data_IF_815366748368
#
_entry.id   IF_815366748368
#
_cell.length_a   1.000
_cell.length_b   1.000
_cell.length_c   1.000
_cell.angle_alpha   90.00
_cell.angle_beta   90.00
_cell.angle_gamma   90.00
#
_symmetry.space_group_name_H-M   'P 1'
#
loop_
_entity.id
_entity.type
_entity.pdbx_description
1 polymer ?
#
# COMPACT_ATOMS: atom_id res chain seq x y z
N UNK A 1 -0.90 -0.95 -14.18
CA UNK A 1 -0.04 -0.10 -14.64
C UNK A 1 -0.48 0.81 -15.29
N UNK A 2 -0.29 2.36 -14.52
CA UNK A 2 -1.00 3.78 -14.12
C UNK A 2 0.44 3.99 -15.74
N UNK A 3 0.24 4.54 -17.20
CA UNK A 3 0.61 4.75 -18.01
C UNK A 3 1.15 6.61 -18.00
N UNK A 4 0.40 7.44 -17.18
CA UNK A 4 0.49 9.13 -16.96
C UNK A 4 1.03 9.02 -15.70
N UNK A 5 1.93 9.93 -15.96
CA UNK A 5 2.20 11.19 -14.81
C UNK A 5 1.19 11.75 -14.10
N UNK A 6 1.50 11.31 -12.89
CA UNK A 6 0.27 12.42 -11.79
C UNK A 6 1.59 12.83 -11.00
N UNK A 7 0.88 14.12 -10.90
CA UNK A 7 1.86 15.17 -10.18
C UNK A 7 0.99 15.41 -8.98
N UNK A 8 1.35 15.67 -7.33
CA UNK A 8 0.46 15.97 -6.10
C UNK A 8 1.34 17.09 -6.09
N UNK A 9 0.66 18.30 -5.32
CA UNK A 9 0.84 19.61 -5.06
C UNK A 9 0.92 19.45 -3.44
N UNK A 10 1.72 19.91 -3.03
CA UNK A 10 1.53 20.11 -1.65
C UNK A 10 0.24 20.87 -0.93
N UNK A 11 -0.38 21.57 -1.56
CA UNK A 11 -1.69 22.04 -1.31
C UNK A 11 -3.06 21.39 -1.19
N UNK A 12 -2.47 19.87 -1.94
CA UNK A 12 -3.56 18.92 -2.21
C UNK A 12 -3.12 17.66 -0.76
N UNK A 13 -1.99 18.20 -0.14
CA UNK A 13 -2.26 17.47 0.87
C UNK A 13 -2.86 17.53 2.54
N UNK A 14 -2.84 16.53 2.83
CA UNK A 14 -3.81 16.60 4.25
C UNK A 14 -3.15 17.41 5.19
N UNK A 15 -3.97 18.30 5.63
CA UNK A 15 -3.59 19.16 6.94
C UNK A 15 -3.25 18.96 7.71
N UNK A 16 -2.48 18.80 8.72
CA UNK A 16 -2.78 18.09 10.37
C UNK A 16 -3.28 18.89 11.19
N UNK A 17 -3.97 19.95 11.22
CA UNK A 17 -4.93 20.56 11.38
C UNK A 17 -6.39 20.26 11.31
N UNK A 18 -6.56 20.13 10.19
CA UNK A 18 -7.58 19.35 9.87
C UNK A 18 -7.58 17.98 9.78
N UNK A 19 -6.83 17.14 9.85
CA UNK A 19 -6.79 15.64 10.67
C UNK A 19 -7.09 15.93 11.69
N UNK A 20 -7.00 16.50 12.67
CA UNK A 20 -7.23 16.51 14.24
C UNK A 20 -8.23 17.00 14.50
N UNK A 21 -9.25 18.17 13.98
CA UNK A 21 -10.36 18.26 13.73
C UNK A 21 -11.17 17.12 13.26
N UNK A 22 -11.17 16.42 12.85
CA UNK A 22 -11.81 15.06 11.98
C UNK A 22 -11.85 14.26 12.84
N UNK A 23 -10.50 13.99 13.18
CA UNK A 23 -10.71 13.03 14.40
C UNK A 23 -11.58 13.51 15.66
N UNK A 24 -11.35 14.71 16.09
CA UNK A 24 -12.71 14.87 17.50
C UNK A 24 -13.62 14.86 17.24
N UNK A 25 -14.55 15.16 15.34
CA UNK A 25 -15.50 15.08 15.40
C UNK A 25 -16.44 13.96 14.74
N UNK A 26 -15.54 13.02 14.03
CA UNK A 26 -16.13 11.98 13.85
C UNK A 26 -15.55 10.50 14.99
N UNK A 27 -14.93 10.51 15.38
CA UNK A 27 -14.47 9.47 16.99
C UNK A 27 -13.76 8.54 16.31
N UNK A 28 -13.51 8.23 14.64
CA UNK A 28 -12.85 7.18 13.96
C UNK A 28 -11.14 6.80 14.76
N UNK A 29 -11.20 5.49 14.54
CA UNK A 29 -9.59 5.09 15.13
C UNK A 29 -8.58 4.73 14.13
N UNK A 30 -9.25 5.59 12.86
CA UNK A 30 -8.07 5.53 11.80
C UNK A 30 -7.79 6.39 10.62
N UNK A 31 -7.13 6.86 10.06
CA UNK A 31 -7.23 7.90 9.23
C UNK A 31 -6.54 7.87 8.06
N UNK A 32 -6.62 7.53 7.19
CA UNK A 32 -6.01 7.60 5.84
C UNK A 32 -5.58 8.99 5.05
N UNK A 33 -4.76 9.54 5.71
CA UNK A 33 -4.30 11.00 4.97
C UNK A 33 -3.67 11.27 3.41
N UNK A 34 -4.12 12.09 2.58
CA UNK A 34 -3.24 12.16 1.52
C UNK A 34 -1.71 12.46 2.04
N UNK A 35 -0.78 12.12 1.59
CA UNK A 35 0.41 12.28 1.73
C UNK A 35 1.39 11.91 0.69
N UNK A 36 1.44 12.44 -0.40
CA UNK A 36 1.45 12.12 -2.19
C UNK A 36 1.32 10.40 -2.50
N UNK A 37 0.88 9.81 -1.93
CA UNK A 37 0.86 8.63 -2.07
C UNK A 37 -0.58 8.08 -3.23
N UNK A 38 -0.19 7.19 -4.44
CA UNK A 38 -0.97 6.93 -5.42
C UNK A 38 -1.26 5.60 -5.70
N UNK A 39 -2.64 5.44 -5.77
CA UNK A 39 -2.82 3.93 -6.07
C UNK A 39 -2.83 3.38 -7.83
N UNK A 40 -1.93 2.38 -7.33
CA UNK A 40 -1.44 1.18 -8.72
C UNK A 40 -0.20 1.35 -8.56
N UNK A 41 0.40 1.43 -9.92
CA UNK A 41 2.02 1.33 -9.74
C UNK A 41 1.88 2.64 -11.15
N UNK A 42 2.62 3.68 -10.59
CA UNK A 42 2.59 4.50 -11.43
C UNK A 42 3.79 4.58 -12.34
N UNK A 43 3.75 5.31 -13.75
CA UNK A 43 4.74 5.83 -14.49
C UNK A 43 5.95 6.65 -14.00
N UNK A 44 5.48 6.93 -13.12
CA UNK A 44 6.95 8.23 -12.11
C UNK A 44 7.26 7.41 -10.58
N UNK A 45 7.83 7.44 -10.06
CA UNK A 45 8.43 7.00 -8.16
C UNK A 45 7.30 7.73 -7.62
N UNK A 46 6.62 7.47 -6.80
CA UNK A 46 5.94 8.49 -5.44
C UNK A 46 6.75 9.35 -4.79
N UNK A 47 6.11 10.37 -4.60
CA UNK A 47 6.79 10.95 -4.23
C UNK A 47 6.30 11.48 -2.47
N UNK A 48 6.28 10.48 -1.30
CA UNK A 48 5.96 10.81 0.05
C UNK A 48 6.31 11.94 0.79
N UNK A 49 5.16 12.56 1.49
CA UNK A 49 5.98 13.71 2.47
C UNK A 49 5.89 12.93 3.56
N UNK A 50 7.27 12.66 3.80
CA UNK A 50 7.75 12.05 5.63
C UNK A 50 6.83 12.93 6.79
N UNK A 51 7.73 14.29 6.42
CA UNK A 51 7.48 15.03 7.55
C UNK A 51 5.88 15.22 7.69
N UNK A 52 5.20 15.28 6.80
CA UNK A 52 3.45 15.60 6.88
C UNK A 52 2.82 14.39 7.52
N UNK A 53 3.48 13.31 7.31
CA UNK A 53 3.23 11.49 7.91
C UNK A 53 3.43 12.29 9.66
N UNK A 54 4.22 12.83 10.27
CA UNK A 54 4.82 12.70 11.78
C UNK A 54 3.90 13.97 11.87
N UNK A 55 4.00 15.13 11.44
CA UNK A 55 2.80 16.55 11.44
C UNK A 55 1.57 15.93 11.89
N UNK A 56 0.77 15.11 10.84
CA UNK A 56 -0.74 14.61 10.92
C UNK A 56 -0.46 13.64 12.04
N UNK A 57 0.09 12.63 12.61
CA UNK A 57 0.38 11.51 13.32
C UNK A 57 0.59 12.67 14.93
N UNK A 58 0.98 13.22 15.13
CA UNK A 58 1.38 14.19 16.16
C UNK A 58 -0.18 14.92 15.97
N UNK A 59 -1.33 15.40 15.25
CA UNK A 59 -2.17 16.35 15.61
C UNK A 59 -3.47 15.37 15.50
N UNK A 60 -3.25 13.90 15.98
CA UNK A 60 -4.13 13.12 15.51
C UNK A 60 -3.86 12.52 16.92
N UNK A 61 -2.87 11.83 17.34
CA UNK A 61 -2.08 11.60 18.69
C UNK A 61 -2.19 9.79 18.44
N UNK A 62 -1.34 9.29 19.27
CA UNK A 62 -1.03 8.08 19.82
C UNK A 62 -1.89 7.28 19.24
N UNK A 63 -3.18 7.27 19.53
CA UNK A 63 -4.00 6.41 19.63
C UNK A 63 -4.96 5.99 18.29
N UNK A 64 -4.42 6.87 17.41
CA UNK A 64 -5.04 6.83 16.31
C UNK A 64 -4.10 6.12 15.23
N UNK A 65 -4.50 4.90 14.44
CA UNK A 65 -3.84 4.56 13.63
C UNK A 65 -3.85 4.95 12.22
N UNK A 66 -2.62 5.55 11.51
CA UNK A 66 -2.48 6.35 10.03
C UNK A 66 -2.83 5.17 8.87
N UNK A 67 -3.31 4.96 7.79
CA UNK A 67 -3.02 4.23 6.87
C UNK A 67 -2.69 4.79 5.68
N UNK A 68 -1.57 4.24 5.22
CA UNK A 68 -1.05 4.76 3.86
C UNK A 68 -1.78 3.29 2.83
N UNK A 69 -2.98 4.23 1.95
CA UNK A 69 -3.38 3.97 0.65
C UNK A 69 -2.05 3.72 -0.38
N UNK A 70 -2.31 2.98 -1.72
CA UNK A 70 -1.68 2.71 -2.54
C UNK A 70 -0.26 2.79 -2.47
N UNK A 71 -0.07 1.58 -1.38
CA UNK A 71 1.61 1.12 -1.29
C UNK A 71 2.10 0.59 -2.43
N UNK A 72 1.17 0.27 -3.26
CA UNK A 72 1.62 -1.09 -4.25
C UNK A 72 2.90 -0.08 -5.34
N UNK A 73 4.18 -0.58 -5.75
CA UNK A 73 4.95 -0.03 -6.55
C UNK A 73 6.25 1.14 -5.67
N UNK A 74 5.94 0.89 -4.39
CA UNK A 74 6.75 1.84 -3.67
C UNK A 74 8.11 0.86 -3.37
N UNK A 75 8.87 1.73 -3.00
CA UNK A 75 10.06 1.36 -2.52
C UNK A 75 10.51 0.58 -0.93
N UNK A 76 10.92 -0.22 -0.61
CA UNK A 76 11.28 -0.52 0.71
C UNK A 76 11.97 0.82 1.51
N UNK A 77 12.54 1.20 1.20
CA UNK A 77 13.02 2.64 2.04
C UNK A 77 11.63 3.70 2.26
N UNK A 78 10.90 3.83 0.96
CA UNK A 78 9.55 4.41 1.49
C UNK A 78 8.70 3.39 2.42
N UNK A 79 8.56 2.74 2.56
CA UNK A 79 7.70 1.95 3.46
C UNK A 79 8.24 2.19 4.96
N UNK A 80 9.77 2.20 4.75
CA UNK A 80 10.24 2.06 6.29
C UNK A 80 10.11 3.51 6.74
N UNK A 81 10.29 4.93 5.98
CA UNK A 81 10.35 5.55 6.32
C UNK A 81 9.12 6.57 6.76
N UNK A 82 8.00 5.73 5.94
CA UNK A 82 6.61 5.88 6.01
C UNK A 82 5.88 5.36 7.28
N UNK A 83 6.35 4.33 8.03
CA UNK A 83 6.25 3.49 9.49
C UNK A 83 7.10 4.30 10.32
N UNK A 84 8.26 4.90 10.37
CA UNK A 84 8.66 5.59 11.19
C UNK A 84 8.14 7.02 11.39
N UNK A 85 7.68 7.71 10.31
CA UNK A 85 7.06 8.47 10.38
C UNK A 85 5.27 8.30 10.61
N UNK A 86 4.87 7.20 11.15
CA UNK A 86 3.81 7.19 11.77
C UNK A 86 2.59 6.36 11.21
N UNK A 87 2.63 5.64 10.09
CA UNK A 87 2.05 5.00 8.75
C UNK A 87 1.91 3.61 9.89
N UNK A 88 0.30 2.88 10.26
CA UNK A 88 0.39 1.38 10.98
C UNK A 88 -0.13 0.77 10.52
N UNK A 89 -0.59 1.37 9.26
CA UNK A 89 -1.63 0.27 7.88
C UNK A 89 -0.86 0.52 6.66
N UNK A 90 -0.35 -0.27 5.85
CA UNK A 90 -0.18 -0.52 4.83
C UNK A 90 -1.63 -1.21 3.47
N UNK A 91 -1.80 -0.38 2.56
CA UNK A 91 -2.39 -0.69 1.76
C UNK A 91 -1.78 -1.46 0.29
N UNK A 92 -1.83 -2.53 0.03
CA UNK A 92 -1.06 -3.12 -0.88
C UNK A 92 -2.14 -3.53 -1.84
N UNK A 93 -2.35 -3.79 -3.25
CA UNK A 93 -3.14 -4.55 -4.21
C UNK A 93 -2.62 -4.66 -5.16
N UNK A 94 -1.89 -4.06 -5.97
CA UNK A 94 -1.52 -3.73 -7.45
C UNK A 94 -0.53 -4.64 -7.44
N UNK A 95 0.38 -4.68 -6.74
CA UNK A 95 1.22 -5.99 -6.94
C UNK A 95 0.79 -6.93 -6.52
N UNK A 96 0.11 -7.51 -5.97
CA UNK A 96 -0.04 -9.18 -5.79
C UNK A 96 -1.47 -9.32 -7.17
N UNK A 97 -2.13 -8.32 -7.73
CA UNK A 97 -3.21 -8.73 -8.66
C UNK A 97 -2.43 -8.96 -9.91
N UNK A 98 -0.82 -8.26 -10.24
CA UNK A 98 -0.07 -8.42 -11.17
C UNK A 98 0.88 -10.06 -11.33
N UNK A 99 1.16 -10.49 -9.60
CA UNK A 99 1.48 -11.87 -9.74
C UNK A 99 0.74 -12.65 -10.04
N UNK A 100 -0.14 -12.53 -9.83
CA UNK A 100 -1.60 -13.43 -9.45
C UNK A 100 -1.94 -13.35 -11.67
N UNK A 101 -1.82 -12.39 -12.17
CA UNK A 101 -2.36 -12.69 -13.63
C UNK A 101 -0.79 -13.03 -14.58
N UNK A 102 0.27 -12.74 -14.34
CA UNK A 102 1.49 -13.31 -14.83
C UNK A 102 1.75 -15.05 -14.82
N UNK A 103 1.39 -15.10 -13.00
CA UNK A 103 1.27 -16.84 -13.43
C UNK A 103 0.13 -17.11 -13.32
N UNK A 104 -1.10 -16.79 -13.78
CA UNK A 104 -2.13 -17.42 -14.56
C UNK A 104 -2.06 -17.53 -16.00
N UNK A 105 -1.25 -16.80 -16.60
CA UNK A 105 -1.13 -16.83 -17.92
C UNK A 105 0.02 -17.33 -18.38
N UNK A 106 0.78 -17.69 -17.60
CA UNK A 106 2.14 -18.71 -17.66
C UNK A 106 1.76 -19.63 -17.46
N UNK A 107 0.98 -20.28 -16.71
CA UNK A 107 -0.33 -21.70 -16.77
C UNK A 107 -0.74 -22.42 -17.92
N UNK A 108 -1.81 -21.16 -18.53
CA UNK A 108 -2.64 -21.27 -18.95
C UNK A 108 -1.69 -21.74 -20.64
N UNK A 109 -0.93 -20.93 -20.72
CA UNK A 109 0.01 -21.16 -21.80
C UNK A 109 0.98 -22.01 -21.63
N UNK A 110 0.96 -22.87 -20.51
CA UNK A 110 2.51 -24.22 -20.45
C UNK A 110 1.15 -25.31 -20.37
N UNK A 111 -0.23 -25.30 -20.04
CA UNK A 111 -0.86 -26.21 -19.59
C UNK A 111 -2.51 -26.33 -20.28
N UNK A 112 -2.96 -25.80 -21.89
CA UNK A 112 -3.83 -25.35 -22.36
C UNK A 112 -5.29 -26.59 -22.10
N UNK A 113 -4.52 -27.39 -22.43
CA UNK A 113 -5.90 -28.25 -21.73
C UNK A 113 -6.73 -28.82 -20.34
N UNK A 114 -5.65 -28.22 -19.78
CA UNK A 114 -5.86 -27.93 -17.93
C UNK A 114 -7.09 -27.40 -17.97
N UNK A 115 -8.21 -28.53 -17.28
CA UNK A 115 -9.63 -27.71 -16.67
C UNK A 115 -9.37 -27.28 -15.39
N UNK A 116 -8.93 -28.30 -14.58
CA UNK A 116 -8.73 -28.47 -13.26
C UNK A 116 -8.81 -27.07 -12.09
N UNK A 117 -9.72 -26.39 -11.81
CA UNK A 117 -9.15 -25.03 -11.25
C UNK A 117 -8.35 -24.47 -11.06
N UNK A 118 -8.53 -25.63 -9.34
CA UNK A 118 -7.28 -25.27 -8.46
C UNK A 118 -5.94 -25.74 -8.86
N UNK A 119 -6.02 -26.70 -10.05
CA UNK A 119 -4.74 -26.67 -10.83
C UNK A 119 -3.80 -25.57 -11.60
N UNK A 120 -4.92 -25.03 -11.82
CA UNK A 120 -5.00 -23.38 -13.08
C UNK A 120 -4.29 -22.37 -11.86
N UNK A 121 -5.22 -22.34 -10.77
CA UNK A 121 -5.13 -21.13 -9.75
C UNK A 121 -3.95 -21.14 -8.94
N UNK A 122 -3.52 -22.30 -8.82
CA UNK A 122 -2.41 -22.97 -7.47
C UNK A 122 -1.50 -22.18 -7.71
N UNK A 123 -0.77 -21.97 -9.11
CA UNK A 123 0.48 -21.47 -9.36
C UNK A 123 0.23 -19.71 -9.19
N UNK A 124 -0.73 -19.08 -9.23
CA UNK A 124 -0.98 -17.90 -9.23
C UNK A 124 -1.41 -17.70 -7.83
N UNK A 125 -1.93 -18.17 -6.90
CA UNK A 125 -2.08 -18.06 -5.57
C UNK A 125 -0.66 -18.00 -4.66
N UNK A 126 0.41 -19.05 -5.14
CA UNK A 126 1.55 -19.22 -4.89
C UNK A 126 2.46 -18.33 -5.20
N UNK A 127 2.29 -17.36 -6.12
CA UNK A 127 2.98 -16.18 -6.87
C UNK A 127 2.76 -14.86 -6.21
N UNK A 128 1.05 -14.53 -5.61
CA UNK A 128 0.66 -13.93 -4.71
C UNK A 128 0.68 -14.15 -2.92
N UNK A 129 1.26 -15.18 -2.76
CA UNK A 129 1.86 -15.21 -1.25
C UNK A 129 3.27 -15.10 -1.34
N UNK A 130 4.24 -14.87 -2.22
CA UNK A 130 5.87 -14.41 -2.42
C UNK A 130 5.65 -12.80 -1.73
N UNK A 131 4.83 -12.31 -2.63
CA UNK A 131 4.70 -10.91 -3.10
C UNK A 131 4.43 -10.56 -1.39
N UNK A 132 3.16 -11.22 -0.57
CA UNK A 132 2.81 -11.00 0.64
C UNK A 132 3.89 -10.76 1.74
N UNK A 133 4.14 -12.32 1.47
CA UNK A 133 5.81 -12.63 2.66
C UNK A 133 6.63 -11.49 2.41
N UNK A 134 7.16 -11.07 1.20
CA UNK A 134 8.35 -10.03 1.18
C UNK A 134 7.53 -8.58 1.39
N UNK A 135 6.22 -8.13 1.44
CA UNK A 135 5.48 -7.38 2.65
C UNK A 135 5.71 -7.59 3.86
N UNK A 136 5.31 -8.29 4.07
CA UNK A 136 5.10 -8.94 5.58
C UNK A 136 6.53 -8.49 6.03
N UNK A 137 7.80 -9.09 5.36
CA UNK A 137 9.29 -8.81 5.70
C UNK A 137 9.73 -7.21 5.94
N UNK A 138 9.14 -6.49 5.11
CA UNK A 138 9.23 -5.30 4.86
C UNK A 138 8.90 -4.38 5.98
N UNK A 139 7.75 -5.34 6.33
CA UNK A 139 6.53 -4.13 7.18
C UNK A 139 6.79 -4.48 8.80
N UNK A 140 8.20 -5.49 9.19
CA UNK A 140 8.57 -6.32 10.38
C UNK A 140 7.15 -6.77 10.98
N UNK A 141 6.14 -7.38 10.64
CA UNK A 141 4.83 -7.59 10.91
C UNK A 141 5.06 -9.25 11.05
N UNK A 142 6.41 -10.09 10.68
CA UNK A 142 6.25 -11.66 11.01
C UNK A 142 6.40 -11.79 12.47
N UNK A 143 5.38 -12.61 13.29
CA UNK A 143 5.25 -13.37 14.40
C UNK A 143 4.68 -11.71 15.75
N UNK A 144 3.99 -10.63 15.00
CA UNK A 144 3.51 -9.84 16.36
C UNK A 144 1.64 -9.86 15.84
N UNK A 145 1.60 -11.53 16.36
CA UNK A 145 -0.04 -11.70 16.74
C UNK A 145 -0.24 -11.70 17.96
#
# INVERSE_FOLDING_TARGET
>A
MQKEIIEIKTEDLTKPEEAGQFIKETGVDMLAPAVGNIHGIAANAPKLYFARIAEIKKAVGDNIYLVLHGGSGMSEADFKNSIDSGISVVHINTEIRVAFTEALKETIKEKPEETTPYKILTPSIEAMKKVIEEKLKIFESINKI
#
